data_IF_944128182669
#
_entry.id   IF_944128182669
#
_cell.length_a   1.000
_cell.length_b   1.000
_cell.length_c   1.000
_cell.angle_alpha   90.00
_cell.angle_beta   90.00
_cell.angle_gamma   90.00
#
_symmetry.space_group_name_H-M   'P 1'
#
loop_
_entity.id
_entity.type
_entity.pdbx_description
1 polymer ?
#
# COMPACT_ATOMS: atom_id res chain seq x y z
N UNK A 1 -78.49 10.44 -16.78
CA UNK A 1 -77.48 10.96 -15.84
C UNK A 1 -76.19 11.03 -16.25
N UNK A 2 -75.77 12.57 -16.07
CA UNK A 2 -74.75 12.91 -16.49
C UNK A 2 -73.63 13.90 -15.50
N UNK A 3 -72.05 12.74 -15.10
CA UNK A 3 -71.31 13.65 -14.36
C UNK A 3 -69.72 13.70 -14.84
N UNK A 4 -69.84 14.51 -15.56
CA UNK A 4 -68.83 15.60 -15.46
C UNK A 4 -67.63 15.63 -14.61
N UNK A 5 -66.49 15.84 -15.95
CA UNK A 5 -64.90 15.76 -15.52
C UNK A 5 -65.08 17.20 -14.86
N UNK A 6 -63.93 17.27 -13.92
CA UNK A 6 -63.22 18.30 -13.79
C UNK A 6 -61.68 18.12 -14.06
N UNK A 7 -61.39 18.81 -15.27
CA UNK A 7 -59.47 18.75 -15.28
C UNK A 7 -58.87 19.70 -13.96
N UNK A 8 -57.37 19.96 -13.68
CA UNK A 8 -56.89 20.41 -13.40
C UNK A 8 -55.95 20.24 -11.52
N UNK A 9 -54.71 20.39 -11.37
CA UNK A 9 -54.09 21.14 -11.37
C UNK A 9 -52.32 20.79 -12.01
N UNK A 10 -52.16 21.22 -12.77
CA UNK A 10 -50.60 21.32 -12.41
C UNK A 10 -49.53 21.39 -11.58
N UNK A 11 -49.09 19.64 -11.95
CA UNK A 11 -47.39 19.48 -10.99
C UNK A 11 -46.98 20.58 -11.27
N UNK A 12 -46.56 22.08 -10.79
CA UNK A 12 -45.28 22.51 -11.17
C UNK A 12 -44.24 21.96 -10.90
N UNK A 13 -43.11 21.26 -11.64
CA UNK A 13 -41.78 21.49 -11.74
C UNK A 13 -41.69 22.39 -10.94
N UNK A 14 -41.43 22.84 -9.97
CA UNK A 14 -40.03 24.09 -9.27
C UNK A 14 -38.84 23.50 -9.69
N UNK A 15 -38.53 23.87 -11.41
CA UNK A 15 -37.31 24.36 -11.42
C UNK A 15 -36.70 25.01 -10.39
N UNK A 16 -35.83 24.42 -9.46
CA UNK A 16 -34.85 25.09 -8.55
C UNK A 16 -34.02 26.01 -9.96
N UNK A 17 -34.13 26.85 -10.06
CA UNK A 17 -33.43 28.05 -10.53
C UNK A 17 -32.04 27.96 -9.68
N UNK A 18 -31.78 27.31 -8.75
CA UNK A 18 -30.29 27.32 -8.55
C UNK A 18 -29.44 28.41 -9.17
N UNK A 19 -29.35 29.51 -8.70
CA UNK A 19 -27.92 29.67 -9.73
C UNK A 19 -26.90 28.96 -9.83
N UNK A 20 -27.13 28.90 -10.96
CA UNK A 20 -25.14 28.64 -11.86
C UNK A 20 -24.62 27.37 -10.69
N UNK A 21 -25.35 26.21 -10.57
CA UNK A 21 -24.34 25.00 -10.31
C UNK A 21 -23.83 24.89 -11.53
N UNK A 22 -22.04 24.97 -12.08
CA UNK A 22 -21.44 24.96 -12.94
C UNK A 22 -21.90 23.36 -13.83
N UNK A 23 -22.17 23.43 -14.53
CA UNK A 23 -22.71 21.73 -15.45
C UNK A 23 -21.17 21.34 -15.65
N UNK A 24 -20.61 20.55 -14.99
CA UNK A 24 -19.40 20.27 -15.75
C UNK A 24 -19.68 19.50 -16.91
N UNK A 25 -19.10 19.98 -17.84
CA UNK A 25 -19.13 19.17 -19.22
C UNK A 25 -18.07 17.88 -19.23
N UNK A 26 -18.92 16.64 -20.09
CA UNK A 26 -17.75 15.46 -20.31
C UNK A 26 -16.70 15.87 -20.87
N UNK A 27 -15.28 15.00 -20.44
CA UNK A 27 -14.41 15.49 -20.94
C UNK A 27 -14.13 14.98 -22.57
N UNK A 28 -14.87 13.52 -22.26
CA UNK A 28 -14.90 13.20 -23.29
C UNK A 28 -16.44 12.05 -23.94
N UNK A 29 -16.82 12.69 -25.22
CA UNK A 29 -18.05 11.85 -24.70
C UNK A 29 -18.00 10.51 -24.99
N UNK A 30 -17.24 9.49 -24.69
CA UNK A 30 -17.09 8.02 -25.21
C UNK A 30 -16.74 7.39 -23.78
N UNK A 31 -16.70 8.30 -23.05
CA UNK A 31 -16.90 7.55 -21.64
C UNK A 31 -18.24 7.82 -21.19
N UNK A 32 -18.23 6.91 -20.00
CA UNK A 32 -19.43 6.43 -19.54
C UNK A 32 -19.89 6.80 -17.88
N UNK A 33 -18.53 6.63 -17.27
CA UNK A 33 -18.56 7.12 -16.12
C UNK A 33 -17.62 8.24 -15.28
N UNK A 34 -17.91 8.86 -14.41
CA UNK A 34 -16.75 9.45 -13.93
C UNK A 34 -16.75 9.97 -12.04
N UNK A 35 -15.92 10.51 -11.41
CA UNK A 35 -15.96 10.61 -10.10
C UNK A 35 -15.54 11.92 -9.53
N UNK A 36 -16.39 13.08 -9.23
CA UNK A 36 -16.17 14.22 -8.87
C UNK A 36 -15.04 14.42 -7.32
N UNK A 37 -13.85 14.89 -7.76
CA UNK A 37 -13.19 15.20 -6.28
C UNK A 37 -12.81 16.43 -6.29
N UNK A 38 -13.00 16.97 -5.00
CA UNK A 38 -12.47 18.59 -4.73
C UNK A 38 -11.66 18.39 -4.27
N UNK A 39 -10.47 19.38 -4.05
CA UNK A 39 -8.87 19.30 -3.69
C UNK A 39 -9.14 20.48 -3.23
N UNK A 40 -8.97 20.80 -1.71
CA UNK A 40 -8.73 22.25 -0.80
C UNK A 40 -7.21 21.84 -0.47
N UNK A 41 -6.39 22.85 0.68
CA UNK A 41 -5.47 22.79 1.23
C UNK A 41 -5.53 23.77 2.66
N UNK A 42 -5.25 23.24 3.32
CA UNK A 42 -4.86 23.92 5.08
C UNK A 42 -4.03 24.88 5.06
N UNK A 43 -2.96 25.19 4.27
CA UNK A 43 -2.09 26.54 3.40
C UNK A 43 -1.77 26.62 2.02
N UNK A 44 -1.64 27.14 1.42
CA UNK A 44 -1.05 27.23 -0.13
C UNK A 44 0.21 26.43 0.15
N UNK A 45 -0.39 25.72 -1.26
CA UNK A 45 0.87 24.69 -1.52
C UNK A 45 0.77 24.61 -3.23
N UNK A 46 1.97 24.10 -3.71
CA UNK A 46 2.21 24.35 -4.94
C UNK A 46 2.79 22.56 -5.16
N UNK A 47 2.30 21.95 -6.30
CA UNK A 47 2.38 20.95 -7.06
C UNK A 47 2.46 19.73 -6.05
N UNK A 48 0.97 19.01 -5.49
CA UNK A 48 1.18 18.71 -4.33
C UNK A 48 0.85 16.88 -5.12
N UNK A 49 1.33 16.26 -4.34
CA UNK A 49 1.12 15.07 -4.31
C UNK A 49 -0.48 14.36 -3.80
N UNK A 50 -1.17 14.02 -4.56
CA UNK A 50 -2.79 13.72 -4.18
C UNK A 50 -2.66 12.73 -4.67
N UNK A 51 -3.81 11.78 -3.16
CA UNK A 51 -3.98 10.49 -3.73
C UNK A 51 -5.29 10.07 -2.92
N UNK A 52 -6.40 9.38 -3.71
CA UNK A 52 -7.83 9.21 -3.15
C UNK A 52 -8.08 7.62 -3.71
N UNK A 53 -8.79 7.09 -2.66
CA UNK A 53 -9.15 6.09 -2.84
C UNK A 53 -10.66 5.86 -3.41
N UNK A 54 -10.76 5.26 -4.39
CA UNK A 54 -12.10 4.67 -4.43
C UNK A 54 -13.06 3.40 -4.87
N UNK A 55 -14.05 3.08 -4.86
CA UNK A 55 -14.86 1.76 -5.46
C UNK A 55 -15.46 2.09 -6.57
N UNK A 56 -15.03 1.78 -7.78
CA UNK A 56 -16.09 1.37 -8.90
C UNK A 56 -16.72 0.56 -9.07
N UNK A 57 -16.80 -0.44 -7.76
CA UNK A 57 -17.75 -1.77 -8.32
C UNK A 57 -19.15 -1.13 -7.96
N UNK A 58 -19.51 -0.47 -7.78
CA UNK A 58 -20.85 0.24 -7.74
C UNK A 58 -21.14 0.89 -9.45
N UNK A 59 -20.46 0.71 -9.85
CA UNK A 59 -20.69 1.35 -11.51
C UNK A 59 -20.90 0.37 -12.27
N UNK A 60 -20.91 -0.95 -11.76
CA UNK A 60 -20.90 -2.22 -13.39
C UNK A 60 -21.81 -3.01 -12.62
N UNK A 61 -22.47 -3.29 -13.37
CA UNK A 61 -23.73 -4.65 -14.21
C UNK A 61 -23.21 -6.21 -13.46
N UNK A 62 -24.23 -6.67 -13.37
CA UNK A 62 -23.77 -8.43 -13.28
C UNK A 62 -23.03 -8.61 -14.56
N UNK A 63 -21.78 -8.86 -14.52
CA UNK A 63 -21.02 -9.24 -15.67
C UNK A 63 -19.94 -8.30 -16.33
N UNK A 64 -20.37 -7.26 -16.00
CA UNK A 64 -19.26 -6.30 -16.32
C UNK A 64 -18.20 -6.64 -15.54
N UNK A 65 -17.20 -5.77 -16.25
CA UNK A 65 -15.80 -5.53 -15.78
C UNK A 65 -15.50 -4.47 -15.63
N UNK A 66 -14.21 -3.83 -14.88
CA UNK A 66 -13.76 -2.65 -14.90
C UNK A 66 -12.38 -2.36 -15.73
N UNK A 67 -12.03 -1.69 -16.43
CA UNK A 67 -11.10 -1.64 -17.05
C UNK A 67 -10.01 -0.78 -16.12
N UNK A 68 -9.30 -1.49 -15.47
CA UNK A 68 -8.08 -0.36 -14.78
C UNK A 68 -6.85 0.63 -15.37
N UNK A 69 -6.82 -0.07 -16.96
CA UNK A 69 -6.16 0.66 -18.04
C UNK A 69 -7.07 1.82 -18.58
N UNK A 70 -8.64 1.77 -17.95
CA UNK A 70 -9.34 2.94 -18.45
C UNK A 70 -9.44 4.56 -17.87
N UNK A 71 -8.49 4.43 -16.19
CA UNK A 71 -8.57 5.72 -15.28
C UNK A 71 -8.09 6.70 -15.92
N UNK A 72 -8.39 7.74 -15.92
CA UNK A 72 -8.53 8.95 -16.82
C UNK A 72 -8.50 10.19 -15.54
N UNK A 73 -7.69 11.28 -15.10
CA UNK A 73 -8.13 12.29 -14.51
C UNK A 73 -7.96 13.73 -14.94
N UNK A 74 -9.04 14.26 -15.07
CA UNK A 74 -9.04 15.86 -15.63
C UNK A 74 -9.50 16.57 -14.71
N UNK A 75 -8.81 17.61 -14.81
CA UNK A 75 -8.90 19.38 -14.03
C UNK A 75 -10.25 19.65 -14.73
N UNK A 76 -10.93 20.34 -14.06
CA UNK A 76 -12.11 21.30 -14.58
C UNK A 76 -12.03 22.31 -13.50
N UNK A 77 -12.58 23.73 -14.34
CA UNK A 77 -12.44 24.35 -13.64
C UNK A 77 -13.91 25.14 -13.07
N UNK A 78 -13.54 25.18 -11.65
CA UNK A 78 -14.57 25.09 -10.87
C UNK A 78 -15.84 26.11 -11.03
N UNK A 79 -15.89 27.59 -11.45
CA UNK A 79 -16.60 28.44 -11.76
C UNK A 79 -17.05 27.96 -13.48
N UNK A 80 -16.31 27.41 -14.33
CA UNK A 80 -16.90 27.74 -15.37
C UNK A 80 -17.21 25.90 -16.11
N UNK A 81 -16.85 24.95 -15.53
CA UNK A 81 -16.87 23.58 -15.82
C UNK A 81 -16.49 22.94 -17.12
N UNK A 82 -15.59 24.24 -17.28
CA UNK A 82 -14.50 23.95 -18.56
C UNK A 82 -13.34 23.06 -18.25
N UNK A 83 -13.23 21.86 -18.97
CA UNK A 83 -11.95 21.14 -19.24
C UNK A 83 -10.28 22.46 -19.03
N UNK A 84 -10.01 22.28 -18.13
CA UNK A 84 -8.53 22.69 -18.12
C UNK A 84 -7.70 22.10 -18.49
N UNK A 85 -7.58 20.66 -17.71
CA UNK A 85 -6.11 19.88 -18.68
C UNK A 85 -6.97 18.01 -18.02
N UNK A 86 -5.99 17.39 -18.88
CA UNK A 86 -5.53 16.00 -18.40
C UNK A 86 -4.75 15.97 -17.34
N UNK A 87 -4.49 15.56 -16.49
CA UNK A 87 -3.73 15.38 -15.63
C UNK A 87 -3.05 13.44 -15.60
N UNK A 88 -1.73 13.80 -15.55
CA UNK A 88 -1.17 12.10 -15.55
C UNK A 88 -1.68 11.86 -14.18
N UNK A 89 -1.81 10.71 -13.95
CA UNK A 89 -2.48 9.70 -13.45
C UNK A 89 -2.61 8.57 -12.78
N UNK A 90 -2.24 7.81 -11.85
CA UNK A 90 -1.87 6.41 -12.05
C UNK A 90 -2.85 5.55 -10.89
N UNK A 91 -4.01 4.54 -11.67
CA UNK A 91 -4.96 3.60 -10.93
C UNK A 91 -4.10 3.30 -9.79
N UNK A 92 -3.95 2.11 -8.91
CA UNK A 92 -3.43 1.44 -8.02
C UNK A 92 -4.35 0.67 -7.34
N UNK A 93 -4.94 -0.87 -7.95
CA UNK A 93 -6.10 -1.40 -7.23
C UNK A 93 -5.60 -1.54 -5.97
N UNK A 94 -6.63 -1.26 -5.11
CA UNK A 94 -6.28 -1.24 -3.41
C UNK A 94 -6.19 -2.80 -3.37
N UNK A 95 -5.11 -2.99 -2.43
CA UNK A 95 -5.08 -4.80 -2.09
C UNK A 95 -5.65 -4.56 -0.51
N UNK A 96 -5.82 -2.96 0.25
CA UNK A 96 -6.41 -3.63 1.24
C UNK A 96 -7.45 -2.67 2.10
N UNK A 97 -8.52 -3.19 2.59
CA UNK A 97 -9.18 -1.83 3.68
C UNK A 97 -8.67 -2.22 5.16
N UNK A 98 -8.78 -1.10 5.27
CA UNK A 98 -8.03 -0.49 6.92
C UNK A 98 -8.37 -1.67 7.89
N UNK A 99 -9.04 -2.27 7.56
CA UNK A 99 -9.62 -3.01 9.24
C UNK A 99 -9.99 -5.03 8.86
N UNK A 100 -8.97 -5.77 7.61
CA UNK A 100 -8.98 -6.65 7.54
C UNK A 100 -7.93 -6.96 7.63
N UNK A 101 -7.29 -7.33 9.10
CA UNK A 101 -6.02 -8.93 9.26
C UNK A 101 -7.05 -9.86 8.65
N UNK A 102 -5.93 -9.99 7.68
CA UNK A 102 -6.45 -11.54 7.39
C UNK A 102 -5.32 -12.28 7.99
N UNK A 103 -5.03 -12.96 8.91
CA UNK A 103 -4.00 -13.65 9.04
C UNK A 103 -4.29 -15.03 8.05
N UNK A 104 -2.59 -15.68 7.99
CA UNK A 104 -2.40 -16.46 7.15
C UNK A 104 -3.59 -17.68 6.60
N UNK A 105 -4.25 -18.02 8.34
CA UNK A 105 -5.26 -18.98 8.20
C UNK A 105 -6.42 -18.58 7.87
N UNK A 106 -6.45 -17.43 7.16
CA UNK A 106 -8.16 -17.13 6.61
C UNK A 106 -8.19 -16.63 5.50
N UNK A 107 -7.42 -17.14 4.23
CA UNK A 107 -7.91 -16.88 3.00
C UNK A 107 -9.43 -16.50 3.12
N UNK A 108 -9.46 -15.76 2.68
CA UNK A 108 -11.13 -14.96 2.45
C UNK A 108 -12.28 -16.04 3.01
N UNK A 109 -12.90 -16.05 3.76
CA UNK A 109 -14.64 -16.81 4.05
C UNK A 109 -15.41 -17.56 3.15
N UNK A 110 -14.59 -16.97 1.56
CA UNK A 110 -15.40 -17.23 0.56
C UNK A 110 -15.05 -17.92 -0.61
N UNK A 111 -13.71 -18.68 -0.49
CA UNK A 111 -13.02 -19.37 -0.59
C UNK A 111 -13.15 -21.00 -0.70
N UNK A 112 -13.45 -22.19 -1.14
CA UNK A 112 -13.33 -23.31 -0.69
C UNK A 112 -12.06 -23.32 -0.48
N UNK A 113 -11.80 -24.21 0.84
CA UNK A 113 -10.87 -24.16 1.42
C UNK A 113 -10.19 -26.13 1.22
N UNK A 114 -9.27 -25.97 0.42
CA UNK A 114 -8.47 -27.80 0.17
C UNK A 114 -7.76 -26.95 1.47
N UNK A 115 -7.38 -27.89 2.49
CA UNK A 115 -5.75 -27.55 3.60
C UNK A 115 -5.01 -26.86 3.13
N UNK A 116 -4.40 -25.71 2.87
CA UNK A 116 -2.85 -25.51 2.79
C UNK A 116 -2.25 -26.47 3.45
N UNK A 117 -1.16 -27.15 2.62
CA UNK A 117 0.09 -27.85 2.72
C UNK A 117 1.16 -27.00 3.17
N UNK A 118 2.05 -27.38 4.00
CA UNK A 118 3.44 -26.46 3.51
C UNK A 118 4.43 -27.63 4.03
N UNK A 119 5.36 -27.40 3.13
CA UNK A 119 6.38 -29.06 2.97
C UNK A 119 7.89 -28.13 2.66
N UNK A 120 8.79 -28.70 3.33
CA UNK A 120 10.42 -28.02 3.03
C UNK A 120 11.14 -29.13 2.73
N UNK A 121 12.38 -28.92 2.33
CA UNK A 121 13.27 -30.01 1.33
C UNK A 121 13.93 -30.58 2.73
N UNK A 122 13.98 -29.94 3.88
CA UNK A 122 14.54 -30.73 4.78
C UNK A 122 13.63 -30.18 6.42
N UNK A 123 13.34 -30.77 7.10
CA UNK A 123 12.99 -30.61 8.77
C UNK A 123 13.39 -31.25 9.77
N UNK A 124 13.72 -31.10 10.78
CA UNK A 124 13.68 -31.38 12.44
C UNK A 124 12.55 -32.04 12.44
N UNK A 125 12.65 -33.40 13.23
CA UNK A 125 11.59 -34.23 13.47
C UNK A 125 10.69 -33.32 15.30
N UNK A 126 11.54 -32.42 15.43
CA UNK A 126 10.66 -31.50 16.86
C UNK A 126 10.51 -30.25 16.05
N UNK A 127 10.97 -29.85 15.10
CA UNK A 127 10.65 -28.46 14.34
C UNK A 127 10.08 -29.00 12.93
N UNK A 128 8.75 -29.76 12.73
CA UNK A 128 8.09 -30.04 11.56
C UNK A 128 7.69 -28.67 10.38
N UNK A 129 7.70 -28.91 8.99
CA UNK A 129 7.28 -27.64 8.48
C UNK A 129 5.56 -27.02 8.86
N UNK A 130 4.89 -28.26 9.16
CA UNK A 130 3.39 -27.59 9.58
C UNK A 130 3.40 -26.27 10.71
N UNK A 131 4.18 -26.64 11.47
CA UNK A 131 4.23 -25.44 12.50
C UNK A 131 3.79 -24.59 12.28
N UNK A 132 4.76 -23.70 11.04
CA UNK A 132 4.74 -22.51 10.71
C UNK A 132 3.33 -21.92 10.04
N UNK A 133 2.36 -22.56 9.82
CA UNK A 133 0.90 -22.53 9.23
C UNK A 133 0.09 -22.72 10.37
N UNK A 134 0.58 -22.52 11.66
CA UNK A 134 -1.04 -23.11 12.76
C UNK A 134 -1.57 -22.16 13.12
N UNK A 135 -2.40 -21.64 13.27
CA UNK A 135 -2.96 -20.26 13.85
C UNK A 135 -3.04 -19.98 15.39
N UNK A 136 -2.01 -21.11 16.55
CA UNK A 136 -2.30 -20.91 17.56
C UNK A 136 -1.82 -20.49 18.31
N UNK A 137 -0.41 -19.68 17.64
CA UNK A 137 0.82 -19.06 18.28
C UNK A 137 1.22 -17.35 17.75
N UNK A 138 0.08 -17.15 18.43
CA UNK A 138 0.63 -15.70 19.28
C UNK A 138 1.70 -15.91 20.26
N UNK A 139 3.15 -16.31 19.93
CA UNK A 139 3.99 -16.64 20.85
C UNK A 139 4.27 -17.49 22.45
N UNK A 140 3.66 -18.98 21.26
CA UNK A 140 3.89 -20.53 21.35
C UNK A 140 4.74 -20.99 20.96
N UNK A 141 6.00 -21.28 21.13
CA UNK A 141 7.22 -22.55 20.93
C UNK A 141 6.93 -23.25 19.59
N UNK A 142 6.25 -23.22 19.03
CA UNK A 142 6.10 -24.51 17.57
C UNK A 142 6.97 -23.50 16.49
N UNK A 143 7.97 -23.79 15.69
CA UNK A 143 8.73 -23.38 15.09
C UNK A 143 9.04 -24.62 13.84
N UNK A 144 9.18 -24.18 12.85
CA UNK A 144 9.82 -24.74 11.53
C UNK A 144 11.25 -25.02 11.96
N UNK A 145 12.26 -26.07 11.31
CA UNK A 145 13.85 -25.89 11.25
C UNK A 145 13.79 -26.04 10.24
N UNK A 146 14.95 -26.28 9.23
CA UNK A 146 15.49 -27.20 8.79
C UNK A 146 16.35 -28.41 9.20
N UNK A 147 16.55 -29.46 8.65
CA UNK A 147 17.26 -30.45 9.29
C UNK A 147 19.00 -30.67 8.97
N UNK A 148 19.15 -30.34 7.63
CA UNK A 148 20.43 -30.58 7.06
C UNK A 148 21.25 -29.19 7.06
N UNK A 149 22.91 -29.53 7.19
CA UNK A 149 24.09 -28.33 7.22
C UNK A 149 23.95 -27.36 5.95
N UNK A 150 23.45 -28.12 4.83
CA UNK A 150 23.43 -27.38 3.41
C UNK A 150 22.60 -27.34 2.36
N UNK A 151 22.76 -25.34 2.36
CA UNK A 151 21.34 -24.72 1.47
C UNK A 151 21.33 -25.44 0.37
N UNK A 152 20.38 -25.27 -0.25
CA UNK A 152 19.49 -24.38 0.16
C UNK A 152 18.15 -24.99 1.22
N UNK A 153 17.95 -24.20 2.16
CA UNK A 153 16.70 -24.65 2.73
C UNK A 153 15.34 -23.89 2.09
N UNK A 154 14.55 -25.17 1.64
CA UNK A 154 13.51 -24.61 1.21
C UNK A 154 11.93 -24.66 1.98
N UNK A 155 11.60 -23.79 2.19
CA UNK A 155 9.96 -23.79 2.90
C UNK A 155 8.81 -23.35 2.11
N UNK A 156 7.92 -24.06 1.37
CA UNK A 156 7.09 -23.87 0.53
C UNK A 156 5.20 -23.72 1.53
N UNK A 157 4.31 -22.88 0.93
CA UNK A 157 3.21 -23.33 1.13
C UNK A 157 2.41 -23.70 -0.61
N UNK A 158 1.84 -25.18 -0.39
CA UNK A 158 0.76 -25.21 -1.61
C UNK A 158 -0.59 -24.60 -1.20
N UNK A 159 -1.59 -23.69 -2.11
CA UNK A 159 -2.33 -23.18 -1.58
C UNK A 159 -3.66 -24.10 -2.29
N UNK A 160 -3.43 -25.18 -3.01
CA UNK A 160 -3.88 -26.28 -3.07
C UNK A 160 -4.64 -25.80 -4.63
N UNK A 161 -5.01 -24.72 -4.81
CA UNK A 161 -5.28 -23.99 -6.53
C UNK A 161 -4.61 -23.21 -6.70
N UNK A 162 -4.72 -22.60 -7.75
CA UNK A 162 -3.65 -20.83 -8.24
C UNK A 162 -4.40 -20.17 -7.43
N UNK A 163 -4.12 -19.30 -6.98
CA UNK A 163 -5.37 -17.49 -6.04
C UNK A 163 -3.99 -16.58 -7.07
N UNK A 164 -4.88 -15.49 -6.94
CA UNK A 164 -4.04 -14.34 -6.86
C UNK A 164 -3.54 -13.83 -5.48
N UNK A 165 -2.13 -13.63 -5.34
CA UNK A 165 -1.28 -13.20 -4.56
C UNK A 165 -0.34 -12.41 -4.42
N UNK A 166 -0.18 -11.20 -3.68
CA UNK A 166 0.34 -9.99 -3.73
C UNK A 166 1.19 -9.80 -2.69
N UNK A 167 1.19 -10.76 -1.50
CA UNK A 167 2.37 -10.82 -0.52
C UNK A 167 2.37 -11.99 0.04
N UNK A 168 3.87 -11.78 0.25
CA UNK A 168 4.74 -12.88 0.88
C UNK A 168 5.19 -12.47 2.92
N UNK A 169 4.84 -13.39 3.39
CA UNK A 169 5.87 -13.13 4.95
C UNK A 169 6.25 -14.02 5.48
N UNK A 170 7.51 -14.08 6.31
CA UNK A 170 8.12 -15.30 7.31
C UNK A 170 8.57 -13.78 8.38
N UNK A 171 8.52 -14.51 9.72
CA UNK A 171 8.84 -14.37 10.72
C UNK A 171 10.04 -15.39 11.33
N UNK A 172 10.24 -14.70 11.78
CA UNK A 172 11.72 -15.30 12.82
C UNK A 172 11.36 -15.59 14.15
N UNK A 173 12.22 -16.41 14.77
CA UNK A 173 12.03 -16.53 16.31
C UNK A 173 13.02 -15.46 17.37
N UNK A 174 12.02 -15.12 18.30
CA UNK A 174 12.19 -13.65 19.14
C UNK A 174 13.52 -13.90 19.81
N UNK A 175 13.71 -15.03 20.65
CA UNK A 175 14.53 -15.48 21.48
C UNK A 175 15.46 -16.81 21.38
N UNK A 176 16.73 -15.93 21.27
CA UNK A 176 17.78 -16.90 20.60
C UNK A 176 19.34 -16.20 20.80
N UNK A 177 20.38 -16.85 20.79
CA UNK A 177 21.62 -16.85 19.83
C UNK A 177 21.39 -16.98 18.63
N UNK A 178 21.77 -16.01 17.76
CA UNK A 178 21.80 -15.95 16.13
C UNK A 178 22.02 -17.31 15.26
N UNK A 179 21.53 -18.09 16.07
CA UNK A 179 21.33 -19.27 15.13
C UNK A 179 20.66 -19.20 14.60
N UNK A 180 20.43 -19.97 13.23
CA UNK A 180 19.44 -20.18 11.95
C UNK A 180 19.05 -19.13 11.31
N UNK A 181 19.72 -18.25 12.05
CA UNK A 181 18.84 -16.64 11.52
C UNK A 181 19.19 -16.34 9.78
N UNK A 182 18.64 -16.52 9.13
CA UNK A 182 18.52 -15.87 7.18
C UNK A 182 19.82 -14.93 6.86
N UNK A 183 20.92 -14.95 6.37
CA UNK A 183 21.54 -13.63 6.15
C UNK A 183 20.91 -13.53 4.89
N UNK A 184 20.70 -14.74 3.87
CA UNK A 184 20.24 -14.41 2.71
C UNK A 184 19.28 -15.51 2.16
N UNK A 185 17.98 -14.64 1.48
CA UNK A 185 17.07 -15.68 1.59
C UNK A 185 15.62 -15.03 0.26
N UNK A 186 15.76 -15.80 -0.45
CA UNK A 186 14.64 -15.51 -1.50
C UNK A 186 13.32 -15.54 -1.38
N UNK A 187 12.35 -14.71 -1.79
CA UNK A 187 10.54 -14.94 -1.62
C UNK A 187 10.68 -15.35 -3.14
N UNK A 188 9.75 -16.36 -3.24
CA UNK A 188 9.36 -17.21 -4.72
C UNK A 188 8.10 -17.47 -5.13
N UNK A 189 7.41 -16.99 -6.08
CA UNK A 189 5.76 -17.56 -6.66
C UNK A 189 6.20 -18.86 -7.68
N UNK A 190 5.51 -19.96 -7.65
CA UNK A 190 5.22 -20.09 -8.97
C UNK A 190 3.58 -20.74 -8.94
N UNK A 191 3.15 -20.60 -10.09
CA UNK A 191 2.04 -21.88 -10.83
C UNK A 191 2.20 -22.62 -11.50
N UNK A 192 3.23 -23.20 -11.82
CA UNK A 192 3.62 -24.27 -13.03
C UNK A 192 4.46 -25.21 -11.75
N UNK A 193 4.63 -25.10 -10.42
CA UNK A 193 5.58 -26.11 -9.49
C UNK A 193 4.58 -27.00 -9.62
N UNK A 194 4.94 -28.61 -9.92
CA UNK A 194 4.40 -29.89 -9.73
C UNK A 194 4.55 -30.31 -8.39
N UNK A 195 5.54 -29.87 -7.60
CA UNK A 195 6.04 -30.50 -5.91
C UNK A 195 5.76 -29.32 -4.84
N UNK A 196 6.07 -27.65 -5.53
CA UNK A 196 6.30 -26.96 -4.29
C UNK A 196 7.74 -26.74 -3.87
N UNK A 197 8.73 -27.78 -4.21
CA UNK A 197 9.82 -27.59 -4.12
C UNK A 197 11.04 -27.38 -4.81
N UNK A 198 10.87 -28.39 -5.73
CA UNK A 198 12.28 -28.05 -6.86
C UNK A 198 11.77 -28.13 -8.34
N UNK A 199 10.57 -28.50 -8.81
CA UNK A 199 10.13 -28.71 -10.14
C UNK A 199 9.21 -27.57 -10.09
N UNK A 200 9.80 -27.37 -11.73
CA UNK A 200 8.75 -25.77 -12.07
C UNK A 200 9.62 -24.60 -12.42
N UNK A 201 8.86 -23.79 -12.70
CA UNK A 201 9.31 -22.05 -13.18
C UNK A 201 9.04 -21.22 -12.06
N UNK A 202 9.87 -20.91 -11.31
CA UNK A 202 9.94 -20.20 -10.40
C UNK A 202 10.05 -18.53 -10.50
N UNK A 203 9.36 -17.53 -10.21
CA UNK A 203 9.54 -16.19 -10.19
C UNK A 203 9.90 -15.57 -8.85
N UNK A 204 11.09 -15.02 -8.83
CA UNK A 204 11.75 -13.97 -7.63
C UNK A 204 10.87 -12.58 -7.41
N UNK A 205 9.99 -12.84 -6.31
CA UNK A 205 9.01 -11.35 -5.87
C UNK A 205 10.02 -11.07 -4.64
N UNK A 206 10.95 -11.21 -3.88
CA UNK A 206 11.44 -10.64 -3.27
C UNK A 206 12.99 -11.22 -2.24
N UNK A 207 13.31 -10.50 -1.71
CA UNK A 207 14.17 -11.61 -0.66
C UNK A 207 14.91 -10.17 0.22
N UNK A 208 16.56 -11.04 0.51
CA UNK A 208 17.53 -9.75 1.51
C UNK A 208 18.63 -10.63 1.46
N UNK A 209 19.67 -9.82 1.52
CA UNK A 209 21.20 -10.40 1.61
C UNK A 209 21.42 -9.35 2.59
N UNK A 210 21.46 -10.04 3.69
CA UNK A 210 21.83 -9.47 4.77
C UNK A 210 23.66 -9.32 4.97
N UNK A 211 24.14 -8.15 4.73
CA UNK A 211 26.04 -8.44 4.81
C UNK A 211 26.37 -7.72 6.10
N UNK A 212 25.51 -7.06 6.84
CA UNK A 212 25.55 -6.57 8.52
C UNK A 212 24.97 -6.75 9.27
N UNK A 213 25.15 -8.28 10.09
CA UNK A 213 24.64 -8.75 11.25
C UNK A 213 23.48 -8.08 11.94
N UNK A 214 22.35 -7.51 11.21
CA UNK A 214 21.05 -7.05 11.83
C UNK A 214 20.69 -8.29 12.25
N UNK A 215 20.41 -7.78 13.63
CA UNK A 215 19.57 -9.14 14.21
C UNK A 215 18.24 -8.94 14.11
N UNK A 216 17.48 -10.08 12.95
CA UNK A 216 16.01 -9.97 12.60
C UNK A 216 15.28 -10.69 13.69
N UNK A 217 15.40 -10.83 14.81
CA UNK A 217 15.06 -11.83 15.83
C UNK A 217 13.33 -10.65 16.12
N UNK A 218 12.27 -11.72 16.07
CA UNK A 218 10.99 -11.11 16.05
C UNK A 218 10.32 -10.31 15.20
N UNK A 219 11.28 -10.35 13.78
CA UNK A 219 10.80 -8.93 12.80
C UNK A 219 10.32 -10.11 11.94
N UNK A 220 9.02 -9.38 11.17
CA UNK A 220 8.65 -10.18 10.28
C UNK A 220 9.33 -9.70 8.85
N UNK A 221 10.32 -10.83 7.82
CA UNK A 221 10.52 -10.39 6.50
C UNK A 221 8.88 -10.11 5.23
N UNK A 222 8.62 -9.27 4.95
CA UNK A 222 7.77 -9.17 4.07
C UNK A 222 8.14 -8.87 2.66
N UNK A 223 7.98 -9.56 1.54
CA UNK A 223 7.95 -9.00 -0.03
C UNK A 223 6.28 -8.56 -0.70
N UNK A 224 6.11 -7.44 -0.74
CA UNK A 224 5.15 -6.73 -2.02
C UNK A 224 5.34 -7.29 -2.78
N UNK A 225 4.65 -7.23 -3.81
CA UNK A 225 4.87 -7.62 -5.51
C UNK A 225 3.30 -7.45 -6.11
N UNK A 226 3.46 -6.79 -7.35
CA UNK A 226 2.11 -7.10 -8.46
C UNK A 226 1.45 -8.37 -8.41
N UNK A 227 0.26 -8.42 -7.82
CA UNK A 227 -0.61 -9.78 -7.79
C UNK A 227 0.13 -10.45 -8.86
N UNK A 228 0.06 -11.85 -8.50
CA UNK A 228 0.81 -12.94 -9.69
C UNK A 228 -0.51 -14.41 -9.38
N UNK A 229 -0.90 -15.20 -9.99
CA UNK A 229 -1.97 -16.07 -10.17
C UNK A 229 -1.18 -17.15 -9.56
N UNK A 230 -0.69 -17.29 -8.83
CA UNK A 230 0.31 -18.42 -7.86
C UNK A 230 -0.28 -19.90 -7.16
N UNK A 231 0.11 -20.82 -6.96
CA UNK A 231 -0.09 -21.76 -6.87
C UNK A 231 0.84 -22.08 -5.35
N UNK A 232 1.55 -21.73 -5.77
CA UNK A 232 2.90 -22.19 -4.28
C UNK A 232 3.43 -20.71 -4.14
N UNK A 233 4.24 -20.42 -3.14
CA UNK A 233 4.85 -19.59 -2.23
C UNK A 233 5.95 -20.33 -1.90
N UNK A 234 7.23 -19.98 -1.72
CA UNK A 234 8.53 -20.43 -1.28
C UNK A 234 9.43 -19.44 -0.55
N UNK A 235 10.00 -19.92 0.60
CA UNK A 235 10.90 -19.24 0.80
C UNK A 235 12.08 -20.10 0.31
N UNK A 236 13.30 -19.78 0.34
CA UNK A 236 14.38 -19.92 0.04
C UNK A 236 15.71 -19.24 0.51
N UNK A 237 16.09 -20.01 1.79
CA UNK A 237 17.64 -19.65 2.47
C UNK A 237 18.64 -19.99 1.99
N UNK A 238 19.78 -19.35 1.54
CA UNK A 238 20.69 -19.98 0.68
C UNK A 238 21.70 -19.95 1.80
N UNK A 239 21.52 -19.16 2.52
CA UNK A 239 22.58 -18.71 3.88
C UNK A 239 21.98 -18.05 5.45
N UNK A 240 23.04 -18.87 6.19
CA UNK A 240 22.26 -18.26 7.26
C UNK A 240 23.42 -17.81 8.29
N UNK A 241 23.30 -17.17 9.67
CA UNK A 241 24.38 -16.93 10.71
C UNK A 241 25.31 -18.39 11.17
N UNK A 242 24.42 -19.12 11.11
CA UNK A 242 24.68 -20.23 11.58
C UNK A 242 23.74 -21.45 12.36
N UNK A 243 24.47 -22.35 11.31
CA UNK A 243 23.29 -23.75 11.54
C UNK A 243 22.11 -23.66 10.33
N UNK A 244 21.15 -24.48 10.16
CA UNK A 244 19.81 -24.67 9.81
C UNK A 244 18.89 -23.36 9.95
N UNK A 245 18.36 -22.82 9.09
CA UNK A 245 17.33 -21.48 9.23
C UNK A 245 16.44 -21.93 10.61
N UNK A 246 15.66 -21.14 11.26
CA UNK A 246 14.45 -21.34 11.98
C UNK A 246 13.52 -20.03 11.50
N UNK A 247 12.09 -20.68 11.65
CA UNK A 247 11.21 -19.90 11.58
C UNK A 247 9.80 -19.98 12.31
N UNK A 248 9.12 -19.03 13.28
CA UNK A 248 7.63 -19.23 13.58
C UNK A 248 6.61 -18.82 12.78
N UNK A 249 6.52 -18.33 11.67
CA UNK A 249 5.71 -18.21 10.78
C UNK A 249 5.81 -17.76 9.69
N UNK A 250 4.93 -18.52 8.01
CA UNK A 250 5.28 -18.57 6.85
C UNK A 250 3.94 -17.81 7.05
N UNK A 251 3.47 -16.59 5.60
CA UNK A 251 2.23 -16.42 5.62
C UNK A 251 2.46 -16.20 4.20
N UNK A 252 0.93 -16.10 3.64
CA UNK A 252 0.82 -16.45 2.18
C UNK A 252 -0.51 -14.78 1.90
N UNK A 253 -0.28 -14.37 1.15
CA UNK A 253 -1.87 -13.14 1.78
C UNK A 253 -2.11 -13.21 0.18
N UNK A 254 -3.12 -13.66 -0.15
CA UNK A 254 -4.19 -13.48 -0.93
C UNK A 254 -4.71 -12.33 -1.51
N UNK A 255 -4.50 -11.63 -2.19
CA UNK A 255 -5.13 -9.84 -2.73
C UNK A 255 -6.45 -10.20 -2.11
N UNK A 256 -6.92 -9.68 -1.59
CA UNK A 256 -8.80 -9.37 -1.05
C UNK A 256 -9.73 -9.09 -2.11
N UNK A 257 -9.12 -8.53 -3.00
CA UNK A 257 -9.94 -8.23 -4.48
C UNK A 257 -9.49 -9.04 -5.68
N UNK A 258 -10.26 -9.61 -6.24
CA UNK A 258 -10.02 -9.88 -7.96
C UNK A 258 -8.78 -9.03 -8.63
N UNK A 259 -7.76 -9.36 -8.63
CA UNK A 259 -6.62 -8.39 -9.27
C UNK A 259 -7.48 -8.06 -11.05
N UNK A 260 -8.03 -8.56 -11.96
CA UNK A 260 -8.30 -8.33 -12.91
C UNK A 260 -10.37 -7.98 -12.92
N UNK A 261 -10.58 -8.02 -11.70
CA UNK A 261 -11.99 -7.36 -11.58
C UNK A 261 -11.84 -6.78 -10.43
N UNK A 262 -11.02 -5.86 -9.81
CA UNK A 262 -10.89 -5.25 -8.40
C UNK A 262 -11.28 -3.57 -9.09
N UNK A 263 -12.34 -3.19 -8.78
CA UNK A 263 -12.63 -1.61 -9.15
C UNK A 263 -12.62 -0.93 -7.88
N UNK A 264 -11.74 -1.39 -7.06
CA UNK A 264 -11.74 -0.88 -5.91
C UNK A 264 -10.03 -0.17 -5.82
N UNK A 265 -9.35 0.91 -5.72
CA UNK A 265 -8.30 1.36 -5.92
C UNK A 265 -7.62 3.03 -5.27
N UNK A 266 -6.36 2.99 -5.58
CA UNK A 266 -6.40 4.86 -5.33
C UNK A 266 -5.37 5.16 -6.51
N UNK A 267 -6.29 5.99 -7.06
CA UNK A 267 -5.91 6.96 -7.71
C UNK A 267 -5.01 7.99 -7.41
N UNK A 268 -3.25 7.82 -7.85
CA UNK A 268 -2.40 8.66 -7.84
C UNK A 268 -2.45 9.89 -8.87
N UNK A 269 -1.89 10.95 -8.29
CA UNK A 269 -1.37 12.17 -8.87
C UNK A 269 -0.21 13.63 -8.26
N UNK A 270 -0.03 14.25 -9.31
CA UNK A 270 0.57 15.53 -8.66
C UNK A 270 -0.30 16.85 -8.81
N UNK A 271 -1.20 17.50 -8.43
CA UNK A 271 -2.10 18.40 -8.15
C UNK A 271 -0.99 19.43 -9.02
N UNK A 272 -1.27 19.97 -10.08
CA UNK A 272 -0.11 20.70 -11.03
C UNK A 272 -0.60 21.80 -10.42
N UNK A 273 0.59 22.96 -9.70
CA UNK A 273 0.08 24.39 -9.30
C UNK A 273 -0.11 24.84 -8.19
N UNK A 274 -0.71 26.12 -7.73
CA UNK A 274 -0.86 26.35 -6.35
C UNK A 274 -2.52 25.70 -5.87
N UNK A 275 -2.75 24.98 -4.77
CA UNK A 275 -4.18 24.86 -4.04
C UNK A 275 -3.60 25.97 -2.85
N UNK A 276 -4.97 26.45 -2.50
CA UNK A 276 -5.13 27.30 -1.48
C UNK A 276 -6.47 26.85 -1.02
N UNK A 277 -6.15 27.50 0.64
CA UNK A 277 -7.43 27.40 1.50
C UNK A 277 -8.85 27.97 0.58
N UNK A 278 -8.73 28.86 0.07
CA UNK A 278 -9.66 29.60 -0.35
C UNK A 278 -10.16 29.41 -1.97
N UNK A 279 -9.34 28.21 -2.35
CA UNK A 279 -9.50 27.77 -3.81
C UNK A 279 -9.86 26.67 -3.96
N UNK A 280 -11.03 26.10 -4.18
CA UNK A 280 -11.00 24.73 -4.69
C UNK A 280 -10.33 24.03 -6.16
N UNK A 281 -9.87 22.89 -6.13
CA UNK A 281 -9.92 22.74 -7.46
C UNK A 281 -10.72 21.77 -7.59
N UNK A 282 -11.12 21.14 -8.81
CA UNK A 282 -12.06 20.26 -8.97
C UNK A 282 -11.43 19.47 -10.14
N UNK A 283 -11.59 17.84 -9.66
CA UNK A 283 -11.25 17.42 -10.70
C UNK A 283 -12.25 15.93 -10.55
N UNK A 284 -11.95 15.66 -11.79
CA UNK A 284 -12.80 13.97 -12.27
C UNK A 284 -12.45 13.00 -12.48
N UNK A 285 -12.41 11.62 -11.92
CA UNK A 285 -11.95 10.33 -12.29
C UNK A 285 -13.09 10.16 -13.29
N UNK A 286 -12.08 9.90 -14.49
CA UNK A 286 -13.03 8.80 -15.63
C UNK A 286 -12.61 7.83 -15.57
N UNK A 287 -13.40 6.78 -15.63
CA UNK A 287 -13.13 5.28 -15.89
C UNK A 287 -13.89 4.48 -16.66
N UNK A 288 -14.31 3.45 -17.58
CA UNK A 288 -14.81 2.60 -18.18
C UNK A 288 -14.30 0.97 -17.72
N UNK A 289 -15.85 0.70 -18.26
CA UNK A 289 -15.40 -1.21 -18.22
C UNK A 289 -14.68 -1.59 -19.40
N UNK A 290 -14.49 -3.14 -19.38
CA UNK A 290 -13.50 -3.70 -20.44
C UNK A 290 -14.32 -3.66 -21.55
N UNK A 291 -13.48 -3.63 -22.97
CA UNK A 291 -13.93 -4.35 -24.37
C UNK A 291 -14.35 -2.79 -24.82
N UNK A 292 -14.41 -1.13 -23.92
CA UNK A 292 -14.56 -0.22 -24.39
C UNK A 292 -12.96 0.09 -25.15
N UNK A 293 -13.13 0.54 -26.53
CA UNK A 293 -11.99 0.79 -27.50
C UNK A 293 -12.01 2.74 -26.92
N UNK A 294 -10.71 2.99 -26.60
CA UNK A 294 -10.68 4.27 -25.80
C UNK A 294 -9.35 5.23 -26.97
N UNK A 295 -9.91 5.66 -27.90
CA UNK A 295 -9.27 6.83 -28.70
C UNK A 295 -7.95 7.92 -28.08
N UNK A 296 -7.62 7.76 -26.98
CA UNK A 296 -7.02 8.80 -25.84
C UNK A 296 -6.08 7.91 -25.53
N UNK A 297 -4.51 8.28 -26.07
CA UNK A 297 -3.12 7.91 -25.45
C UNK A 297 -3.12 8.38 -24.04
N UNK A 298 -2.44 7.76 -23.01
CA UNK A 298 -2.39 7.96 -21.80
C UNK A 298 -1.11 9.58 -21.78
N UNK A 299 -1.32 10.08 -20.91
CA UNK A 299 -0.47 11.37 -20.70
C UNK A 299 0.49 10.74 -20.10
N UNK A 300 1.67 11.35 -20.51
CA UNK A 300 3.03 10.16 -20.00
C UNK A 300 2.95 11.04 -18.74
N UNK A 301 3.78 10.72 -17.86
CA UNK A 301 3.82 10.99 -16.26
C UNK A 301 5.41 11.01 -15.90
N UNK A 302 5.37 12.35 -16.28
CA UNK A 302 6.93 12.99 -16.26
C UNK A 302 7.01 13.62 -14.51
N UNK A 303 5.71 13.60 -13.43
CA UNK A 303 5.70 13.37 -12.47
C UNK A 303 5.20 12.80 -11.83
N UNK A 304 5.31 11.96 -10.43
CA UNK A 304 4.66 11.13 -9.76
C UNK A 304 4.97 11.94 -8.60
N UNK A 305 4.12 11.56 -7.47
CA UNK A 305 4.18 11.53 -6.24
C UNK A 305 2.93 10.85 -5.11
N UNK A 306 3.21 10.35 -4.19
CA UNK A 306 2.69 9.23 -3.24
C UNK A 306 2.65 10.02 -2.18
N UNK A 307 1.34 10.30 -1.45
CA UNK A 307 1.26 10.96 -0.28
C UNK A 307 0.96 9.76 0.83
N UNK A 308 1.49 9.54 2.26
CA UNK A 308 0.44 8.53 2.79
C UNK A 308 0.70 8.97 4.74
N UNK A 309 -0.40 9.18 5.07
CA UNK A 309 -0.76 9.71 6.62
C UNK A 309 -0.04 8.43 7.58
N UNK A 310 0.72 8.60 8.34
CA UNK A 310 0.88 7.47 9.42
C UNK A 310 -0.14 6.60 9.92
N UNK A 311 -0.92 6.76 9.89
CA UNK A 311 -2.34 5.75 10.19
C UNK A 311 -2.66 4.71 9.23
N UNK A 312 -2.48 5.17 8.16
CA UNK A 312 -2.06 3.98 7.04
C UNK A 312 -1.05 3.33 6.88
N UNK A 313 0.40 4.50 7.28
CA UNK A 313 1.37 3.46 7.64
C UNK A 313 1.25 1.99 8.81
N UNK A 314 0.49 2.56 9.83
CA UNK A 314 0.54 2.24 10.85
C UNK A 314 0.12 0.93 10.89
N UNK A 315 -1.63 0.33 9.61
CA UNK A 315 -2.12 -0.45 9.31
C UNK A 315 -1.17 -2.01 8.77
N UNK A 316 0.35 -1.35 8.88
CA UNK A 316 1.65 -2.10 8.49
C UNK A 316 1.87 -2.82 8.68
N UNK A 317 2.09 -1.72 10.27
CA UNK A 317 2.82 -2.06 11.46
C UNK A 317 2.37 -3.49 12.00
N UNK A 318 1.43 -4.15 11.95
CA UNK A 318 0.44 -4.74 13.25
C UNK A 318 0.38 -6.18 12.97
N UNK A 319 1.41 -7.02 12.62
CA UNK A 319 1.94 -8.33 13.10
C UNK A 319 2.97 -8.40 14.16
N UNK A 320 4.02 -7.41 14.53
CA UNK A 320 4.66 -7.29 15.56
C UNK A 320 4.30 -7.05 16.98
N UNK A 321 3.51 -6.43 17.21
CA UNK A 321 2.71 -6.05 18.40
C UNK A 321 3.06 -4.61 19.52
N UNK A 322 3.43 -4.00 18.33
CA UNK A 322 4.07 -2.84 19.31
C UNK A 322 3.78 -1.45 19.29
N UNK A 323 3.08 -1.27 18.49
CA UNK A 323 2.42 0.47 18.31
C UNK A 323 0.87 0.58 18.72
N UNK A 324 0.47 1.55 19.90
CA UNK A 324 -0.86 2.04 20.46
C UNK A 324 -0.39 3.57 20.00
N UNK A 325 -1.75 3.92 19.76
CA UNK A 325 -2.77 4.99 20.13
C UNK A 325 -3.51 5.11 18.67
N UNK A 326 -4.39 4.22 18.64
CA UNK A 326 -5.26 5.06 17.92
C UNK A 326 -6.36 6.06 18.86
N UNK A 327 -6.16 7.51 18.62
CA UNK A 327 -7.24 8.30 18.95
C UNK A 327 -8.23 7.82 18.58
N UNK A 328 -9.41 8.24 18.48
CA UNK A 328 -10.35 8.21 17.70
C UNK A 328 -10.64 8.42 16.13
N UNK A 329 -10.30 7.77 14.77
CA UNK A 329 -10.36 8.04 13.95
C UNK A 329 -11.28 9.03 13.21
N UNK A 330 -12.38 9.60 14.14
CA UNK A 330 -12.60 10.72 13.43
C UNK A 330 -12.33 11.48 13.74
N UNK A 331 -11.48 12.56 14.41
CA UNK A 331 -10.56 13.58 14.70
C UNK A 331 -9.10 13.24 13.50
N UNK A 332 -8.98 12.32 13.02
CA UNK A 332 -8.12 11.97 12.30
C UNK A 332 -7.76 12.20 10.79
N UNK A 333 -8.57 13.10 10.33
CA UNK A 333 -8.07 13.79 8.97
C UNK A 333 -8.70 15.14 9.28
N UNK A 334 -7.68 15.90 9.08
CA UNK A 334 -7.20 17.29 9.21
C UNK A 334 -8.05 18.04 9.61
N UNK A 335 -8.49 17.76 10.95
CA UNK A 335 -9.09 18.92 11.90
C UNK A 335 -8.23 20.04 12.88
N UNK A 336 -7.59 19.52 13.43
CA UNK A 336 -6.70 19.81 14.70
C UNK A 336 -5.65 19.56 14.82
N UNK A 337 -5.34 18.25 15.00
CA UNK A 337 -3.98 17.76 15.47
C UNK A 337 -3.07 16.45 14.45
N UNK A 338 -2.29 16.21 14.12
CA UNK A 338 -1.28 15.51 13.48
C UNK A 338 -1.40 13.90 13.70
N UNK A 339 -1.78 13.27 12.43
CA UNK A 339 -1.88 12.01 12.85
C UNK A 339 -0.89 10.89 13.26
N UNK A 340 -0.04 11.24 14.25
CA UNK A 340 0.43 10.63 14.72
C UNK A 340 0.70 9.08 15.46
N UNK A 341 1.88 8.04 14.36
CA UNK A 341 2.07 7.07 14.84
C UNK A 341 3.18 7.19 15.64
N UNK A 342 3.16 6.88 16.74
CA UNK A 342 3.89 7.42 17.92
C UNK A 342 4.52 5.50 18.63
N UNK A 343 6.33 5.50 17.92
CA UNK A 343 6.90 4.40 18.53
C UNK A 343 7.35 4.88 20.10
N UNK A 344 6.92 4.21 20.74
CA UNK A 344 7.76 4.13 22.18
C UNK A 344 9.56 4.07 22.49
N UNK A 345 9.70 4.85 23.47
CA UNK A 345 11.15 4.67 24.04
C UNK A 345 11.34 3.14 24.22
N UNK A 346 12.45 3.08 23.80
CA UNK A 346 12.47 1.37 23.44
C UNK A 346 14.24 1.15 23.95
N UNK A 347 14.84 0.47 24.99
CA UNK A 347 16.19 0.51 25.65
C UNK A 347 17.61 -0.72 24.32
N UNK A 348 16.50 -0.64 23.30
CA UNK A 348 17.14 -1.10 21.80
C UNK A 348 18.18 0.11 21.45
N UNK A 349 19.34 0.03 20.71
CA UNK A 349 20.15 0.98 20.08
C UNK A 349 19.23 1.28 18.53
N UNK A 350 18.78 0.44 17.98
CA UNK A 350 18.14 0.68 16.95
C UNK A 350 16.69 0.33 17.34
N UNK A 351 15.63 1.32 16.92
CA UNK A 351 14.29 0.67 17.23
C UNK A 351 14.28 0.34 15.71
N UNK A 352 13.41 -0.61 15.51
CA UNK A 352 13.21 -0.83 13.88
C UNK A 352 11.84 -0.53 13.64
N UNK A 353 11.97 0.35 12.72
CA UNK A 353 10.56 1.00 12.02
C UNK A 353 9.94 -0.18 11.52
N UNK A 354 9.79 -1.01 12.17
CA UNK A 354 9.26 -2.62 11.23
C UNK A 354 7.77 -2.50 10.22
N UNK A 355 7.50 -1.14 9.76
CA UNK A 355 5.69 -1.53 9.97
C UNK A 355 5.07 0.40 9.28
N UNK A 356 6.22 1.08 8.80
CA UNK A 356 5.45 1.89 7.57
C UNK A 356 6.27 1.06 5.89
N UNK A 357 6.26 -0.13 6.20
CA UNK A 357 6.70 -0.93 5.06
C UNK A 357 5.14 -0.59 4.16
N UNK A 358 5.22 0.31 3.36
CA UNK A 358 4.09 0.31 2.51
C UNK A 358 4.17 -0.32 1.07
N UNK A 359 3.30 -1.30 0.38
CA UNK A 359 3.49 -1.28 -0.85
C UNK A 359 3.02 0.07 -1.68
N UNK A 360 4.22 0.66 -2.71
CA UNK A 360 4.92 1.53 -3.37
C UNK A 360 4.32 0.63 -4.96
N UNK A 361 3.45 1.57 -5.73
CA UNK A 361 3.86 1.81 -7.27
C UNK A 361 4.53 2.91 -8.03
N UNK A 362 6.04 2.77 -8.23
CA UNK A 362 6.79 3.29 -9.18
C UNK A 362 6.21 2.72 -10.31
N UNK A 363 5.76 4.20 -11.00
CA UNK A 363 6.00 4.02 -12.70
C UNK A 363 6.39 4.08 -13.81
N UNK A 364 7.48 4.79 -12.84
CA UNK A 364 9.13 5.18 -13.32
C UNK A 364 10.11 4.75 -12.68
N UNK A 365 11.40 4.21 -13.71
CA UNK A 365 12.54 3.92 -12.56
C UNK A 365 13.06 5.73 -12.74
N UNK A 366 13.77 5.39 -11.67
CA UNK A 366 14.19 7.28 -11.46
C UNK A 366 14.74 7.45 -10.03
N UNK A 367 15.35 8.43 -9.96
CA UNK A 367 15.45 8.91 -8.37
C UNK A 367 14.52 9.46 -7.71
N UNK A 368 14.36 9.40 -6.68
CA UNK A 368 13.17 9.62 -6.02
C UNK A 368 13.90 10.13 -4.79
N UNK A 369 12.70 11.35 -4.15
CA UNK A 369 13.13 12.35 -2.66
C UNK A 369 11.76 11.56 -1.80
N UNK A 370 12.24 11.18 -0.57
CA UNK A 370 11.37 10.78 0.57
C UNK A 370 11.64 11.87 1.31
N UNK A 371 10.17 12.40 1.59
CA UNK A 371 10.17 13.01 3.11
C UNK A 371 9.42 13.00 4.01
N UNK A 372 9.76 12.86 5.24
CA UNK A 372 9.18 12.74 6.05
C UNK A 372 8.94 13.85 7.45
N UNK A 373 7.58 13.80 8.09
CA UNK A 373 7.56 14.77 8.73
C UNK A 373 7.41 13.73 10.32
N UNK A 374 8.40 13.95 11.00
CA UNK A 374 8.63 13.40 12.53
C UNK A 374 8.86 14.45 13.71
N UNK A 375 8.64 13.66 14.80
CA UNK A 375 8.72 14.51 16.13
C UNK A 375 9.65 13.48 16.98
N UNK A 376 11.06 13.97 17.29
CA UNK A 376 11.95 12.66 18.53
C UNK A 376 12.28 13.49 19.23
N UNK A 377 13.44 13.26 19.67
CA UNK A 377 14.60 13.98 20.35
C UNK A 377 15.31 14.99 19.39
N UNK A 378 16.27 15.98 19.73
CA UNK A 378 16.75 16.84 18.68
C UNK A 378 17.82 16.26 18.95
N UNK A 379 18.28 16.48 17.31
CA UNK A 379 19.74 16.03 17.09
C UNK A 379 19.89 15.25 16.10
N UNK A 380 20.89 14.35 15.60
CA UNK A 380 21.56 13.74 14.78
C UNK A 380 20.53 12.29 15.14
N UNK A 381 20.13 11.40 14.11
CA UNK A 381 19.72 10.11 13.94
C UNK A 381 20.11 9.62 12.95
N UNK A 382 20.49 8.40 13.18
CA UNK A 382 20.67 7.47 12.08
C UNK A 382 19.57 6.50 11.47
N UNK A 383 19.43 7.14 9.78
CA UNK A 383 18.57 6.28 9.28
C UNK A 383 19.36 5.00 8.02
N UNK A 384 18.73 4.38 7.72
CA UNK A 384 18.43 3.61 6.41
C UNK A 384 16.80 3.76 5.84
N UNK A 385 16.77 3.64 4.17
CA UNK A 385 15.81 3.01 3.43
C UNK A 385 16.23 1.80 3.18
N UNK A 386 15.16 1.20 2.87
CA UNK A 386 15.32 0.20 1.71
C UNK A 386 13.82 -0.26 0.67
N UNK A 387 14.30 -0.71 0.01
CA UNK A 387 12.85 -0.86 -1.20
C UNK A 387 13.46 -2.71 -1.26
N UNK A 388 12.17 -3.54 -1.44
CA UNK A 388 12.37 -4.90 -1.08
C UNK A 388 13.60 -5.43 -0.64
N UNK A 389 12.89 -4.83 0.96
CA UNK A 389 14.15 -5.39 1.66
C UNK A 389 15.58 -5.11 1.84
N UNK A 390 15.90 -4.65 0.54
CA UNK A 390 17.29 -4.06 0.12
C UNK A 390 17.40 -2.36 0.24
N UNK A 391 18.59 -2.42 1.49
CA UNK A 391 19.31 -1.63 1.63
C UNK A 391 19.55 -0.37 0.30
N UNK A 392 18.98 0.35 0.29
CA UNK A 392 19.41 1.42 -0.69
C UNK A 392 20.24 2.90 -0.20
N UNK A 393 19.73 2.91 0.76
CA UNK A 393 20.73 4.33 1.33
C UNK A 393 20.49 4.46 2.87
N UNK A 394 21.95 4.75 3.39
CA UNK A 394 22.03 5.13 4.87
C UNK A 394 22.67 6.05 5.02
N UNK A 395 22.43 7.02 6.49
CA UNK A 395 23.05 8.32 6.85
C UNK A 395 22.64 8.56 8.20
N UNK A 396 22.93 10.17 8.19
CA UNK A 396 22.13 11.15 9.24
C UNK A 396 20.97 12.05 8.62
N UNK A 397 20.03 12.27 9.68
CA UNK A 397 18.70 13.16 9.91
C UNK A 397 19.25 13.96 10.48
N UNK A 398 18.78 15.43 10.87
CA UNK A 398 18.95 16.65 11.73
C UNK A 398 17.33 16.82 11.86
N UNK A 399 17.26 16.69 13.42
CA UNK A 399 15.79 16.84 13.97
C UNK A 399 15.79 17.97 14.91
N UNK A 400 14.86 19.00 15.00
CA UNK A 400 14.52 20.03 15.82
C UNK A 400 13.98 19.38 17.12
N UNK A 401 13.53 20.77 18.17
CA UNK A 401 12.72 20.79 19.05
C UNK A 401 11.07 20.58 18.01
N UNK A 402 10.45 19.36 17.90
CA UNK A 402 9.26 19.65 18.13
C UNK A 402 9.09 18.82 16.48
N UNK A 403 8.04 19.12 15.78
CA UNK A 403 7.93 18.58 14.48
C UNK A 403 9.03 18.94 13.40
N UNK A 404 9.53 17.96 12.49
CA UNK A 404 10.75 18.35 11.26
C UNK A 404 10.13 17.61 10.42
N UNK A 405 10.36 18.32 9.15
CA UNK A 405 10.47 17.86 7.97
C UNK A 405 12.02 17.42 7.70
N UNK A 406 12.00 16.09 7.07
CA UNK A 406 13.28 15.89 6.85
C UNK A 406 13.44 15.10 5.39
N UNK A 407 14.30 15.09 4.62
CA UNK A 407 14.29 14.78 3.47
C UNK A 407 15.45 13.75 2.74
N UNK A 408 14.75 12.88 2.09
CA UNK A 408 16.10 11.97 2.13
C UNK A 408 16.39 11.99 0.24
N UNK A 409 16.90 12.51 -0.47
CA UNK A 409 17.10 12.60 -1.98
C UNK A 409 17.75 11.61 -2.40
N UNK A 410 17.66 11.64 -4.32
CA UNK A 410 18.08 10.70 -4.60
C UNK A 410 17.93 9.17 -4.37
N UNK A 411 17.23 8.50 -4.00
CA UNK A 411 17.12 7.02 -3.95
C UNK A 411 16.68 6.64 -5.27
N UNK A 412 17.30 5.28 -5.78
CA UNK A 412 17.30 5.10 -6.72
C UNK A 412 16.09 3.99 -6.87
N UNK A 413 15.01 3.99 -7.24
CA UNK A 413 13.95 3.05 -7.35
C UNK A 413 13.60 2.76 -8.92
N UNK A 414 13.65 1.19 -8.83
CA UNK A 414 12.74 1.03 -10.31
C UNK A 414 11.31 1.00 -10.40
N UNK A 415 11.04 0.90 -11.41
CA UNK A 415 9.38 0.99 -12.24
C UNK A 415 8.88 -0.24 -11.78
N UNK A 416 7.91 -0.49 -11.40
CA UNK A 416 7.14 -1.74 -10.25
C UNK A 416 6.13 -1.51 -9.24
N UNK A 417 5.97 -2.47 -8.40
CA UNK A 417 5.43 -2.50 -6.97
C UNK A 417 6.66 -2.92 -6.42
N UNK A 418 6.60 -1.91 -5.24
CA UNK A 418 8.00 -2.16 -4.09
C UNK A 418 7.44 -2.16 -3.08
N UNK A 419 8.17 -2.89 -1.66
CA UNK A 419 7.95 -2.61 -0.41
C UNK A 419 9.13 -1.72 0.10
N UNK A 420 8.21 -0.15 0.26
CA UNK A 420 9.53 0.79 1.03
C UNK A 420 9.36 0.65 2.20
N UNK A 421 10.63 0.71 3.10
CA UNK A 421 10.98 0.56 4.36
C UNK A 421 11.79 1.86 4.50
N UNK A 422 11.81 2.41 5.92
CA UNK A 422 12.44 2.92 6.50
C UNK A 422 13.33 3.23 7.49
N UNK A 423 14.05 3.06 8.50
CA UNK A 423 14.25 3.02 10.17
C UNK A 423 14.81 4.08 9.90
N UNK A 424 14.70 4.18 11.27
CA UNK A 424 15.29 5.39 12.09
C UNK A 424 15.77 5.65 13.70
N UNK A 425 16.96 5.61 13.76
CA UNK A 425 17.13 5.88 15.67
C UNK A 425 16.04 6.26 16.66
N UNK A 426 15.63 5.70 17.03
CA UNK A 426 14.68 6.35 18.34
C UNK A 426 15.19 7.63 19.00
N UNK A 427 14.78 8.12 19.62
CA UNK A 427 14.69 8.94 20.18
C UNK A 427 15.07 8.40 22.21
N UNK A 428 16.16 9.22 22.87
CA UNK A 428 16.33 8.59 23.96
C UNK A 428 15.44 9.10 24.81
N UNK A 429 14.71 10.15 24.93
CA UNK A 429 14.02 10.37 26.13
C UNK A 429 12.50 10.90 25.25
N UNK A 430 12.55 10.80 24.28
CA UNK A 430 10.92 11.21 23.77
C UNK A 430 11.40 9.95 22.92
N UNK A 431 9.65 9.65 22.47
CA UNK A 431 9.43 8.16 21.62
C UNK A 431 9.75 9.36 20.18
N UNK A 432 9.54 8.59 19.13
CA UNK A 432 9.21 8.57 17.86
C UNK A 432 8.06 8.43 17.03
N UNK A 433 7.86 10.18 16.85
CA UNK A 433 6.85 10.54 15.98
C UNK A 433 6.43 10.56 14.43
N UNK A 434 5.66 9.55 14.02
CA UNK A 434 5.67 9.60 12.58
C UNK A 434 4.01 10.54 12.20
N UNK A 435 4.32 11.42 11.70
CA UNK A 435 3.10 12.19 10.64
C UNK A 435 2.63 11.29 9.04
N UNK A 436 3.49 12.00 8.49
CA UNK A 436 3.15 11.62 6.89
C UNK A 436 4.62 11.37 6.39
N UNK A 437 4.35 10.91 5.22
CA UNK A 437 5.25 10.25 4.58
C UNK A 437 5.31 10.79 2.50
N UNK A 438 6.07 11.45 2.47
CA UNK A 438 6.14 11.50 0.79
C UNK A 438 7.15 11.09 -0.11
N UNK A 439 6.24 10.34 -0.87
CA UNK A 439 7.94 10.07 -1.86
C UNK A 439 7.40 10.54 -3.62
N UNK A 440 8.21 11.31 -3.57
CA UNK A 440 8.45 12.01 -4.96
C UNK A 440 9.42 11.83 -5.93
N UNK A 441 9.56 11.97 -7.23
CA UNK A 441 10.60 11.68 -8.10
C UNK A 441 10.64 13.90 -8.93
N UNK A 442 9.88 14.34 -8.32
CA UNK A 442 10.10 15.89 -7.93
C UNK A 442 11.38 16.10 -7.21
N UNK A 443 12.09 16.75 -7.13
CA UNK A 443 13.17 16.73 -6.09
C UNK A 443 13.34 18.09 -5.94
N UNK A 444 12.44 18.96 -6.22
CA UNK A 444 11.83 20.38 -6.04
C UNK A 444 10.79 20.53 -4.70
N UNK A 445 10.27 20.09 -4.82
CA UNK A 445 8.91 19.37 -3.83
C UNK A 445 9.00 19.58 -2.37
N UNK A 446 8.64 20.36 -1.84
CA UNK A 446 9.00 20.80 -0.37
C UNK A 446 7.72 20.94 0.43
N UNK A 447 7.03 20.12 0.98
CA UNK A 447 5.94 19.87 1.43
C UNK A 447 5.69 20.76 2.70
N UNK A 448 4.51 22.24 3.01
CA UNK A 448 4.76 22.89 4.11
C UNK A 448 3.60 22.55 5.01
N UNK A 449 2.81 22.05 4.12
CA UNK A 449 1.12 21.61 4.77
C UNK A 449 0.57 20.38 3.93
N UNK A 450 -0.83 20.04 4.26
CA UNK A 450 -1.80 18.96 3.79
C UNK A 450 -2.72 19.40 3.05
N UNK A 451 -3.10 18.40 2.14
CA UNK A 451 -4.39 18.68 1.44
C UNK A 451 -5.83 18.57 2.06
N UNK A 452 -6.40 18.82 1.98
CA UNK A 452 -7.91 18.31 2.36
C UNK A 452 -8.88 17.60 0.83
N UNK A 453 -9.22 16.21 1.04
CA UNK A 453 -10.04 15.95 -0.01
C UNK A 453 -11.65 16.49 -0.08
N UNK A 454 -12.50 16.15 -0.99
CA UNK A 454 -14.02 16.08 -0.39
C UNK A 454 -14.08 15.09 -1.69
N UNK A 455 -14.82 13.87 -1.47
CA UNK A 455 -15.03 12.96 -2.97
C UNK A 455 -16.41 13.15 -2.69
N UNK A 456 -16.99 13.46 -3.90
CA UNK A 456 -18.26 13.53 -3.90
C UNK A 456 -18.83 11.69 -4.40
N UNK A 457 -20.32 11.30 -4.62
CA UNK A 457 -20.79 10.54 -5.39
C UNK A 457 -20.60 10.13 -7.02
N UNK A 458 -19.68 9.05 -7.59
CA UNK A 458 -19.89 8.90 -8.39
C UNK A 458 -21.20 9.15 -9.78
N UNK A 459 -20.82 9.61 -11.11
CA UNK A 459 -21.87 10.32 -11.93
C UNK A 459 -22.12 8.97 -13.16
N UNK A 460 -23.00 8.58 -13.45
CA UNK A 460 -23.39 7.24 -14.22
C UNK A 460 -23.93 8.23 -15.62
N UNK A 461 -23.39 8.55 -16.84
CA UNK A 461 -23.61 9.32 -18.13
C UNK A 461 -25.04 8.39 -18.29
N UNK A 462 -26.78 9.03 -18.43
CA UNK A 462 -27.95 8.89 -19.05
C UNK A 462 -27.67 8.06 -20.34
#
# INVERSE_FOLDING_TARGET
MRAILPRFLSLIFLANTCAGAADFAWWNPDWQHRVKIAVTSVQSEDDFPADVRLNFSNYFGAGERFDPHSVRLVEQDPKTGQVVRECPAVFLPTDFRRRSYVPASRLAVWLPKPPQQVRATSESADHPAKNVIDDTTHFGGTTWRGAEQDPPWILSVDLGSPQWVNCVMARFPGAGDATGQPLDADFEVSCDSQDGLLKGTWERVGGWTNAANGRLYNIARVAWFTPRRVRYARLVVTRTVKGPPEFEDVQVWVARYHPETCAEGTVNWVVPGSVSPESERVFFVYFNKEGVTLESSLVEMTRFGLHREAEDAAVYAAPTGWSYATTNLEDASGAKTPNALTVAVHPQKYLYWDNAGMPVTIPESGAYTLTLRTRCDPGEHEFEVLVDNASIRKGKLQFGDGWTMAQIADLPIKAGVHYLEVFLTNGKERPLDLDCLWLTNYPEFRPKAFLKYKVNPGEVRP
#
